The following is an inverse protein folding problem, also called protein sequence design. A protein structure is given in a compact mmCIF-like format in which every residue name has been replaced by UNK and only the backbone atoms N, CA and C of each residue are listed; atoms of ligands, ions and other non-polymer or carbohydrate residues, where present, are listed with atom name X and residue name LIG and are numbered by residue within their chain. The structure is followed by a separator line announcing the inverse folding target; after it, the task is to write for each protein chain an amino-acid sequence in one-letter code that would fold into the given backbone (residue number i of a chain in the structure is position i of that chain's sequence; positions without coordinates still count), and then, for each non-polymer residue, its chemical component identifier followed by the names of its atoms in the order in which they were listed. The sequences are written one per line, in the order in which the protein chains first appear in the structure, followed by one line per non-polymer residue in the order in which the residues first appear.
data_IF_258089439548
#
_entry.id   IF_258089439548
#
_cell.length_a   1.000
_cell.length_b   1.000
_cell.length_c   1.000
_cell.angle_alpha   90.00
_cell.angle_beta   90.00
_cell.angle_gamma   90.00
#
_symmetry.space_group_name_H-M   'P 1'
#
loop_
_entity.id
_entity.type
_entity.pdbx_description
1 polymer ?
#
# COMPACT_ATOMS: atom_id res chain seq x y z
N UNK A 1 -15.75 7.94 9.64
CA UNK A 1 -15.03 8.73 11.00
C UNK A 1 -14.91 10.68 10.30
N UNK A 2 -15.28 11.36 11.01
CA UNK A 2 -14.81 13.01 10.13
C UNK A 2 -13.52 13.31 9.90
N UNK A 3 -12.60 13.74 8.96
CA UNK A 3 -11.71 13.92 8.37
C UNK A 3 -12.52 14.97 6.72
N UNK A 4 -12.49 16.35 6.45
CA UNK A 4 -12.91 16.63 5.67
C UNK A 4 -12.03 16.41 4.58
N UNK A 5 -12.66 15.35 3.22
CA UNK A 5 -13.65 16.97 2.19
C UNK A 5 -13.91 15.67 1.36
N UNK A 6 -15.35 16.29 1.19
CA UNK A 6 -16.40 15.22 0.30
C UNK A 6 -15.51 15.43 -1.08
N UNK A 7 -14.27 15.01 -1.57
CA UNK A 7 -14.24 14.64 -2.65
C UNK A 7 -14.78 13.51 -3.47
N UNK A 8 -15.59 12.81 -3.07
CA UNK A 8 -16.31 11.65 -3.13
C UNK A 8 -17.57 12.37 -4.27
N UNK A 9 -16.41 12.01 -6.06
CA UNK A 9 -17.46 12.23 -7.03
C UNK A 9 -17.50 10.92 -7.47
N UNK A 10 -17.50 9.80 -6.60
CA UNK A 10 -18.33 8.59 -7.05
C UNK A 10 -18.60 7.93 -4.98
N UNK A 11 -19.87 8.43 -4.96
CA UNK A 11 -20.59 7.60 -3.72
C UNK A 11 -20.46 6.03 -3.35
N UNK A 12 -19.97 5.13 -4.50
CA UNK A 12 -19.88 3.65 -4.21
C UNK A 12 -18.55 3.20 -4.17
N UNK A 13 -17.63 4.04 -4.46
CA UNK A 13 -16.20 3.68 -4.57
C UNK A 13 -15.48 2.86 -2.84
N UNK A 14 -15.02 1.96 -2.96
CA UNK A 14 -14.80 1.11 -2.11
C UNK A 14 -13.62 2.21 -0.80
N UNK A 15 -14.09 2.15 0.24
CA UNK A 15 -13.27 2.58 1.18
C UNK A 15 -12.23 2.80 1.41
N UNK A 16 -11.20 1.70 1.19
CA UNK A 16 -9.81 2.08 1.23
C UNK A 16 -9.51 2.94 0.19
N UNK A 17 -9.57 3.19 -1.02
CA UNK A 17 -9.61 4.02 -2.04
C UNK A 17 -10.12 5.92 -1.73
N UNK A 18 -11.15 5.83 -1.12
CA UNK A 18 -11.41 6.89 -1.07
C UNK A 18 -10.57 7.63 0.78
N UNK A 19 -10.25 6.87 1.58
CA UNK A 19 -9.42 7.20 2.61
C UNK A 19 -7.91 7.04 2.12
N UNK A 20 -7.72 6.26 1.03
CA UNK A 20 -6.32 6.71 0.77
C UNK A 20 -6.19 8.14 -0.08
N UNK A 21 -6.85 7.99 -1.02
CA UNK A 21 -6.90 9.67 -1.84
C UNK A 21 -7.10 10.28 -0.54
N UNK A 22 -7.87 10.43 0.49
CA UNK A 22 -7.63 11.41 1.25
C UNK A 22 -6.36 11.42 2.55
N UNK A 23 -5.90 10.44 2.45
CA UNK A 23 -4.61 10.33 3.58
C UNK A 23 -3.62 11.40 2.82
N UNK A 24 -3.13 11.02 1.33
CA UNK A 24 -2.46 12.21 0.62
C UNK A 24 -2.52 13.24 0.26
N UNK A 25 -3.88 13.13 0.05
CA UNK A 25 -4.18 14.75 -0.21
C UNK A 25 -4.03 15.50 1.39
N UNK A 26 -4.39 15.11 2.84
CA UNK A 26 -3.68 15.82 3.76
C UNK A 26 -2.40 15.82 3.64
N UNK A 27 -1.86 14.96 3.39
CA UNK A 27 -0.57 15.39 3.23
C UNK A 27 0.52 16.07 2.25
N UNK A 28 0.10 16.00 1.06
CA UNK A 28 0.07 17.30 0.21
C UNK A 28 -0.42 18.36 0.56
N UNK A 29 -1.15 18.85 1.69
CA UNK A 29 -1.32 19.94 2.22
C UNK A 29 -0.69 20.03 3.28
N UNK A 30 0.47 19.45 3.68
CA UNK A 30 1.74 19.56 4.69
C UNK A 30 0.86 18.89 6.46
N UNK A 31 0.20 18.27 6.24
CA UNK A 31 -0.31 17.81 7.67
C UNK A 31 0.49 16.10 7.57
N UNK A 32 1.14 16.22 8.48
CA UNK A 32 1.73 15.01 8.78
C UNK A 32 1.02 13.72 9.49
N UNK A 33 1.47 12.10 8.06
CA UNK A 33 0.48 11.31 9.06
C UNK A 33 1.11 10.66 9.80
N UNK A 34 0.65 10.13 10.63
CA UNK A 34 1.36 8.85 11.78
C UNK A 34 0.84 7.77 11.50
N UNK A 35 0.23 7.12 10.91
CA UNK A 35 -0.57 5.81 10.40
C UNK A 35 0.73 4.71 9.72
N UNK A 36 1.64 5.40 9.13
CA UNK A 36 2.68 5.07 8.32
C UNK A 36 3.16 4.07 9.29
N UNK A 37 3.57 4.34 10.63
CA UNK A 37 4.55 3.89 11.28
C UNK A 37 3.63 2.89 11.91
N UNK A 38 2.04 2.58 12.02
CA UNK A 38 1.57 1.47 12.49
C UNK A 38 1.40 0.39 11.58
N UNK A 39 1.54 0.54 10.02
CA UNK A 39 1.68 0.09 8.93
C UNK A 39 2.58 -1.10 8.99
N UNK A 40 4.09 0.26 9.02
CA UNK A 40 5.18 -0.69 8.54
C UNK A 40 5.62 -1.95 9.90
N UNK A 41 5.03 -1.91 11.36
CA UNK A 41 4.98 -2.58 12.13
C UNK A 41 4.34 -3.67 12.20
N UNK A 42 3.39 -3.63 11.39
CA UNK A 42 2.00 -4.58 10.72
C UNK A 42 1.67 -4.93 9.51
N UNK A 43 2.70 -5.25 8.78
CA UNK A 43 2.70 -5.21 6.94
C UNK A 43 1.44 -6.44 6.77
N UNK A 44 0.94 -7.29 7.70
CA UNK A 44 0.21 -8.03 7.00
C UNK A 44 -1.25 -7.45 6.95
N UNK A 45 -1.42 -6.12 7.24
CA UNK A 45 -2.53 -5.84 7.47
C UNK A 45 -2.57 -5.53 6.02
N UNK A 46 -4.38 -5.95 5.47
CA UNK A 46 -4.61 -6.03 4.18
C UNK A 46 -4.98 -4.55 3.87
N UNK A 47 -4.53 -4.06 2.48
CA UNK A 47 -4.87 -2.51 1.71
C UNK A 47 -6.37 -2.71 1.81
N UNK A 48 -7.22 -3.74 1.29
CA UNK A 48 -8.36 -3.60 0.91
C UNK A 48 -9.16 -4.15 1.49
N UNK A 49 -9.32 -5.54 2.61
CA UNK A 49 -9.73 -5.48 3.36
C UNK A 49 -9.99 -5.01 5.06
N UNK A 50 -10.16 -3.89 4.87
CA UNK A 50 -10.31 -3.31 6.29
C UNK A 50 -10.87 -3.84 7.62
N UNK A 51 -10.04 -4.00 8.93
CA UNK A 51 -10.14 -4.37 10.14
C UNK A 51 -11.58 -3.93 10.61
N UNK A 52 -12.31 -4.15 10.96
CA UNK A 52 -13.74 -3.71 11.69
C UNK A 52 -13.41 -2.88 13.06
N UNK A 53 -11.98 -3.06 13.56
CA UNK A 53 -11.48 -3.18 14.90
C UNK A 53 -11.12 -1.62 14.96
N UNK A 54 -11.31 -0.59 15.26
CA UNK A 54 -10.38 0.65 15.18
C UNK A 54 -9.30 1.21 15.69
N UNK A 55 -8.34 -0.07 16.76
CA UNK A 55 -7.13 -0.20 17.07
C UNK A 55 -6.23 -0.36 16.15
N UNK A 56 -7.20 -1.70 14.82
CA UNK A 56 -6.48 -2.33 13.64
C UNK A 56 -5.92 -1.21 12.73
N UNK A 57 -7.43 -0.52 12.31
CA UNK A 57 -7.49 0.33 11.50
C UNK A 57 -6.24 1.42 11.09
N UNK A 58 -5.70 2.36 12.12
CA UNK A 58 -4.94 2.76 12.08
C UNK A 58 -3.28 2.31 11.20
N UNK A 59 -3.18 0.90 11.16
CA UNK A 59 -2.58 0.37 10.06
C UNK A 59 -3.04 0.34 8.86
N UNK A 60 -4.36 0.31 8.63
CA UNK A 60 -5.07 0.19 7.08
C UNK A 60 -4.86 1.79 6.68
N UNK A 61 -5.04 2.66 7.57
CA UNK A 61 -4.82 4.19 7.23
C UNK A 61 -3.23 4.34 6.53
N UNK A 62 -2.18 3.71 7.40
CA UNK A 62 -0.73 3.73 6.71
C UNK A 62 -0.71 2.95 5.85
N UNK A 63 -0.98 1.61 5.67
CA UNK A 63 -1.25 1.01 4.21
C UNK A 63 -1.70 1.76 3.12
N UNK A 64 -2.83 2.66 3.13
CA UNK A 64 -3.70 3.13 1.97
C UNK A 64 -2.63 4.43 1.63
N UNK A 65 -2.60 4.93 2.75
CA UNK A 65 -1.53 6.12 2.21
C UNK A 65 0.01 5.93 1.29
N UNK A 66 0.96 4.79 1.93
CA UNK A 66 2.08 4.45 1.39
C UNK A 66 1.52 3.85 0.20
N UNK A 67 0.56 3.44 -0.14
CA UNK A 67 0.41 2.82 -1.61
C UNK A 67 -0.29 3.64 -2.34
N UNK A 68 -1.19 5.06 -2.58
CA UNK A 68 -1.69 6.00 -3.03
C UNK A 68 0.31 6.96 -3.19
N UNK A 69 0.79 7.28 -2.30
CA UNK A 69 2.09 7.62 -2.50
C UNK A 69 3.03 7.08 -3.65
N UNK A 70 3.00 5.82 -3.18
CA UNK A 70 3.94 5.09 -4.09
C UNK A 70 3.17 5.13 -5.31
N UNK A 71 1.93 5.09 -5.62
CA UNK A 71 1.30 5.52 -6.86
C UNK A 71 1.65 6.84 -7.64
N UNK A 72 1.51 7.87 -6.59
CA UNK A 72 1.78 9.01 -7.51
C UNK A 72 3.31 8.90 -7.61
N UNK A 73 4.10 8.95 -7.39
CA UNK A 73 5.46 8.64 -7.01
C UNK A 73 5.76 8.18 -8.72
N UNK A 74 5.26 6.78 -9.05
CA UNK A 74 5.39 6.11 -10.31
C UNK A 74 4.71 6.37 -10.98
N UNK A 75 3.42 6.86 -11.42
CA UNK A 75 2.40 6.78 -12.04
C UNK A 75 1.71 8.27 -12.50
N UNK A 76 2.61 9.61 -12.64
CA UNK A 76 2.01 10.50 -12.56
C UNK A 76 1.44 11.37 -11.92
N UNK A 77 2.08 11.29 -11.05
CA UNK A 77 1.78 12.20 -9.93
C UNK A 77 0.87 12.62 -9.44
N UNK A 78 -0.19 13.49 -9.60
CA UNK A 78 -1.23 14.01 -8.60
C UNK A 78 -2.42 13.80 -9.73
N UNK A 79 -1.41 13.68 -11.05
CA UNK A 79 -2.96 13.06 -12.41
C UNK A 79 -3.82 11.86 -11.79
N UNK A 80 -2.71 10.79 -11.56
CA UNK A 80 -3.37 9.67 -11.55
C UNK A 80 -4.52 9.57 -9.84
N UNK A 81 -3.81 10.30 -9.17
CA UNK A 81 -4.96 10.52 -8.01
C UNK A 81 -6.19 11.31 -8.45
N UNK A 82 -5.91 12.19 -8.91
CA UNK A 82 -7.34 12.95 -9.53
C UNK A 82 -7.74 11.80 -10.91
N UNK A 83 -7.31 11.05 -11.40
CA UNK A 83 -7.99 9.95 -12.34
C UNK A 83 -8.84 8.85 -11.60
N UNK A 84 -8.17 8.63 -10.48
CA UNK A 84 -9.13 7.71 -9.79
C UNK A 84 -10.54 8.09 -9.06
N UNK A 85 -9.73 9.65 -8.24
CA UNK A 85 -11.08 10.44 -7.40
C UNK A 85 -12.33 10.50 -8.37
N UNK A 86 -12.25 10.04 -10.10
CA UNK A 86 -13.02 10.60 -10.65
C UNK A 86 -13.96 8.94 -11.96
N UNK A 87 -12.88 8.33 -11.53
CA UNK A 87 -13.42 7.18 -12.36
C UNK A 87 -14.47 6.44 -11.36
N UNK A 88 -15.54 5.29 -11.95
CA UNK A 88 -16.75 5.44 -11.32
C UNK A 88 -17.22 3.73 -11.14
N UNK A 89 -15.50 3.16 -11.61
CA UNK A 89 -15.37 1.98 -11.08
C UNK A 89 -15.07 1.77 -9.61
N UNK A 90 -15.20 0.29 -8.77
CA UNK A 90 -14.91 0.61 -7.38
C UNK A 90 -13.90 -0.12 -7.39
N UNK A 91 -12.78 -0.04 -6.07
CA UNK A 91 -11.43 -0.51 -6.06
C UNK A 91 -10.29 -0.91 -6.51
N UNK A 92 -10.08 -2.12 -6.82
CA UNK A 92 -8.81 -2.44 -7.73
C UNK A 92 -9.21 -2.19 -9.03
N UNK A 93 -10.46 -2.17 -9.67
CA UNK A 93 -10.71 -1.87 -10.91
C UNK A 93 -10.58 -0.74 -11.04
N UNK A 94 -10.95 0.62 -10.38
CA UNK A 94 -10.91 1.72 -10.40
C UNK A 94 -9.09 2.60 -10.96
N UNK A 95 -8.02 1.75 -9.90
CA UNK A 95 -6.98 1.84 -10.11
C UNK A 95 -6.19 1.60 -11.21
N UNK A 96 -6.76 -0.30 -11.84
CA UNK A 96 -6.95 -0.41 -13.05
C UNK A 96 -7.15 0.65 -14.49
N UNK A 97 -8.36 0.82 -14.13
CA UNK A 97 -8.85 1.60 -15.65
C UNK A 97 -8.31 3.03 -15.44
N UNK A 98 -7.36 3.67 -14.14
CA UNK A 98 -6.58 4.71 -14.19
C UNK A 98 -5.88 4.85 -14.46
N UNK A 99 -4.79 4.14 -14.61
CA UNK A 99 -3.39 3.04 -15.03
C UNK A 99 -3.93 3.42 -16.70
N UNK A 100 -4.53 2.35 -16.99
CA UNK A 100 -5.00 2.06 -18.84
C UNK A 100 -5.58 3.58 -19.07
N UNK A 101 -6.22 4.48 -18.57
CA UNK A 101 -6.60 5.43 -19.79
C UNK A 101 -5.72 5.93 -19.50
N UNK A 102 -4.54 6.83 -18.73
CA UNK A 102 -3.36 7.45 -18.88
C UNK A 102 -2.47 6.82 -19.68
N UNK A 103 -2.48 5.47 -20.39
CA UNK A 103 -1.53 4.85 -21.34
C UNK A 103 0.05 4.05 -20.64
N UNK A 104 -0.64 3.17 -19.39
CA UNK A 104 0.22 2.54 -18.26
C UNK A 104 -0.29 1.06 -18.70
N UNK A 105 1.01 0.51 -18.78
CA UNK A 105 0.22 -1.10 -19.12
C UNK A 105 0.32 -1.77 -17.94
N UNK A 106 0.64 -1.13 -16.62
CA UNK A 106 0.96 -1.81 -15.52
C UNK A 106 -0.97 -2.00 -15.14
N UNK A 107 -1.13 -3.02 -14.41
CA UNK A 107 -2.22 -3.06 -13.54
C UNK A 107 -2.15 -2.81 -11.86
N UNK A 108 -3.30 -2.62 -11.19
CA UNK A 108 -3.03 -2.44 -9.71
C UNK A 108 -2.00 -3.34 -9.02
N UNK A 109 -2.25 -4.73 -9.51
CA UNK A 109 -1.52 -5.86 -9.11
C UNK A 109 0.15 -5.83 -9.17
N UNK A 110 0.58 -5.24 -10.37
CA UNK A 110 1.45 -5.17 -10.83
C UNK A 110 2.20 -4.15 -10.03
N UNK A 111 1.40 -2.35 -9.51
CA UNK A 111 1.64 -1.45 -8.43
C UNK A 111 1.96 -1.97 -7.25
N UNK A 112 1.03 -3.35 -6.91
CA UNK A 112 1.05 -3.84 -5.50
C UNK A 112 2.16 -4.29 -5.28
N UNK A 113 2.77 -5.64 -6.01
CA UNK A 113 3.98 -5.93 -6.56
C UNK A 113 4.99 -5.32 -6.14
N UNK A 114 5.19 -4.35 -6.82
CA UNK A 114 6.56 -3.29 -7.02
C UNK A 114 5.87 -2.49 -5.19
N UNK A 115 4.74 -2.26 -4.96
CA UNK A 115 5.02 -1.40 -3.68
C UNK A 115 5.13 -2.60 -2.28
N UNK A 116 5.21 -3.41 -2.47
CA UNK A 116 5.66 -5.16 -1.78
C UNK A 116 7.12 -4.90 -1.23
N UNK A 117 7.96 -4.51 -2.60
CA UNK A 117 9.59 -4.36 -2.86
C UNK A 117 9.90 -3.08 -2.32
N UNK A 118 8.86 -2.61 -2.41
CA UNK A 118 9.06 -0.61 -2.33
C UNK A 118 9.40 -0.62 -0.74
N UNK A 119 8.22 -1.29 0.08
CA UNK A 119 8.26 -1.14 1.09
C UNK A 119 9.22 -2.10 2.47
N UNK A 120 10.06 -3.13 1.99
CA UNK A 120 11.11 -3.81 2.29
C UNK A 120 12.35 -3.00 2.24
N UNK A 121 12.51 -2.13 0.80
CA UNK A 121 13.78 -1.73 0.74
C UNK A 121 14.02 -0.34 1.24
N UNK A 122 12.56 0.14 1.34
CA UNK A 122 12.58 1.75 1.91
C UNK A 122 13.67 2.43 1.01
N UNK A 123 13.95 2.94 0.24
CA UNK A 123 14.77 3.65 -1.15
C UNK A 123 14.27 4.93 -1.37
N UNK A 124 15.12 5.90 -1.16
CA UNK A 124 15.21 7.02 -1.67
C UNK A 124 15.39 7.09 -3.26
N UNK A 125 15.82 6.33 -4.01
CA UNK A 125 16.08 5.91 -5.08
C UNK A 125 15.86 4.21 -5.95
N UNK A 126 15.49 4.86 -7.44
CA UNK A 126 15.35 3.65 -7.92
C UNK A 126 13.52 3.32 -8.35
N UNK A 127 13.92 2.35 -8.76
CA UNK A 127 12.06 1.70 -9.27
C UNK A 127 11.00 1.96 -8.05
N UNK A 128 12.08 1.46 -6.92
CA UNK A 128 11.09 1.39 -5.74
C UNK A 128 11.18 2.39 -4.54
N UNK A 129 11.29 3.46 -5.05
CA UNK A 129 11.95 4.56 -4.44
C UNK A 129 10.14 5.28 -3.70
N UNK A 130 10.25 6.00 -2.52
CA UNK A 130 9.19 7.11 -1.96
C UNK A 130 9.82 8.20 -2.10
N UNK A 131 9.05 9.12 -3.00
CA UNK A 131 9.69 10.52 -3.28
C UNK A 131 9.15 11.40 -1.62
N UNK A 132 10.01 12.14 -1.06
CA UNK A 132 9.80 13.06 -0.27
C UNK A 132 9.39 12.58 1.01
N UNK A 133 9.34 10.94 1.24
CA UNK A 133 9.00 10.09 2.76
C UNK A 133 9.98 9.11 2.79
N UNK A 134 10.50 9.67 4.41
CA UNK A 134 11.54 8.91 4.86
C UNK A 134 10.81 8.08 6.18
N UNK A 135 10.11 6.71 4.92
CA UNK A 135 9.72 5.58 5.76
C UNK A 135 10.41 4.52 5.63
N UNK A 136 10.42 4.27 7.27
CA UNK A 136 11.19 2.90 7.71
C UNK A 136 10.45 1.80 6.85
N UNK A 137 12.01 0.53 6.81
CA UNK A 137 11.33 -0.29 6.27
C UNK A 137 10.70 -1.23 6.94
N UNK A 138 9.54 -2.19 6.60
CA UNK A 138 8.74 -2.83 7.36
C UNK A 138 9.45 -4.25 8.01
N UNK A 139 8.26 -4.16 9.13
CA UNK A 139 9.01 -5.23 10.25
C UNK A 139 9.38 -6.67 9.40
N UNK A 140 10.72 -7.33 9.75
CA UNK A 140 11.04 -8.35 9.08
C UNK A 140 10.95 -9.48 10.13
N UNK A 141 10.53 -10.63 9.50
CA UNK A 141 10.18 -11.60 10.36
C UNK A 141 11.32 -12.49 10.12
N UNK A 142 12.72 -12.60 10.69
CA UNK A 142 13.83 -13.40 10.97
C UNK A 142 13.38 -14.66 11.16
N UNK A 143 14.33 -15.30 10.57
CA UNK A 143 14.45 -16.84 10.43
C UNK A 143 15.85 -17.56 10.75
N UNK A 144 15.82 -18.90 11.11
CA UNK A 144 17.11 -19.24 11.16
C UNK A 144 16.69 -20.89 10.71
N UNK A 145 17.34 -21.05 9.55
CA UNK A 145 16.80 -22.51 9.05
C UNK A 145 18.19 -24.03 9.59
N UNK A 146 17.55 -24.77 9.87
CA UNK A 146 15.83 -25.03 8.95
C UNK A 146 14.95 -24.99 10.21
N UNK A 147 13.85 -24.30 9.10
CA UNK A 147 12.57 -24.04 9.52
C UNK A 147 11.26 -24.18 8.84
N UNK A 148 10.33 -24.27 9.55
CA UNK A 148 9.06 -24.11 9.33
C UNK A 148 8.05 -23.40 9.65
N UNK A 149 7.25 -22.30 8.73
CA UNK A 149 6.20 -21.30 8.86
C UNK A 149 4.55 -21.80 8.33
N UNK A 150 3.78 -21.54 8.64
CA UNK A 150 2.29 -21.75 8.37
C UNK A 150 1.98 -20.31 9.04
N UNK A 151 1.43 -19.32 7.70
CA UNK A 151 0.51 -18.20 8.39
C UNK A 151 -0.62 -18.15 7.46
N UNK A 152 -1.53 -17.41 7.91
CA UNK A 152 -2.71 -16.51 7.27
C UNK A 152 -2.31 -15.06 7.28
N UNK A 153 -2.56 -14.63 5.46
CA UNK A 153 -2.76 -13.17 5.11
C UNK A 153 -3.59 -12.92 4.57
N UNK A 154 -4.11 -12.25 4.87
CA UNK A 154 -5.55 -11.23 3.92
C UNK A 154 -5.05 -11.22 2.66
N UNK A 155 -5.85 -11.24 1.06
CA UNK A 155 -5.95 -10.39 0.35
C UNK A 155 -5.26 -9.12 0.57
N UNK A 156 -3.99 -9.43 -0.29
CA UNK A 156 -3.56 -7.52 -0.41
C UNK A 156 -2.69 -7.37 1.22
N UNK A 157 -2.79 -8.15 2.28
CA UNK A 157 -1.74 -7.63 2.89
C UNK A 157 -0.25 -8.67 2.69
N UNK A 158 0.94 -8.69 3.55
CA UNK A 158 2.10 -9.44 3.21
C UNK A 158 2.81 -9.50 4.17
N UNK A 159 3.22 -11.11 4.05
CA UNK A 159 4.61 -11.16 5.49
C UNK A 159 5.75 -11.30 4.73
N UNK A 160 6.89 -10.56 5.36
CA UNK A 160 8.43 -10.50 4.87
C UNK A 160 9.22 -10.99 5.89
N UNK A 161 9.60 -12.47 5.43
CA UNK A 161 10.35 -13.11 5.57
C UNK A 161 11.69 -12.78 5.33
N UNK A 162 13.09 -12.83 6.30
CA UNK A 162 14.39 -12.83 5.87
C UNK A 162 14.75 -14.07 6.62
N UNK A 163 15.57 -14.70 5.60
CA UNK A 163 16.12 -16.04 5.95
C UNK A 163 17.71 -15.66 6.58
N UNK A 164 18.56 -16.11 7.51
CA UNK A 164 19.65 -15.90 7.52
C UNK A 164 19.93 -17.30 7.05
N UNK A 165 20.84 -17.09 5.59
CA UNK A 165 21.41 -18.32 4.88
C UNK A 165 22.47 -18.94 5.50
N UNK A 166 22.69 -19.96 5.98
CA UNK A 166 23.71 -20.80 5.19
C UNK A 166 22.88 -21.35 3.87
N UNK A 167 23.78 -21.93 2.69
CA UNK A 167 22.91 -22.40 1.79
C UNK A 167 21.69 -23.78 2.13
N UNK A 168 20.95 -23.09 1.10
CA UNK A 168 19.64 -23.99 1.75
C UNK A 168 18.44 -23.94 0.77
N UNK A 169 17.36 -24.56 0.28
CA UNK A 169 16.43 -24.65 -0.36
C UNK A 169 14.91 -24.22 0.25
N UNK A 170 14.50 -23.15 0.18
CA UNK A 170 13.12 -22.15 0.06
C UNK A 170 11.30 -23.14 -0.38
N UNK A 171 10.98 -23.86 0.18
CA UNK A 171 9.70 -24.07 -0.75
C UNK A 171 8.50 -23.10 -0.46
N UNK A 172 7.76 -22.80 -0.93
CA UNK A 172 6.37 -21.75 -0.75
C UNK A 172 5.32 -22.26 -1.55
N UNK A 173 4.38 -22.37 -0.64
CA UNK A 173 3.18 -23.02 -0.92
C UNK A 173 1.56 -22.43 -0.23
N UNK A 174 0.90 -22.36 -1.39
CA UNK A 174 -0.22 -21.46 -1.19
C UNK A 174 -1.59 -22.44 -1.25
#
# INVERSE_FOLDING_TARGET
MQHATHFATDPSEDSWVNEGLSEVAAELAGFARSATSAFVLAPATSLTAWAQDISISTANYGAVNLFFAFLATHYGGNEILTTIAREQKDGIASVDASLASMGFAETANDVYADWLVANYLSTDEGPYRYDGHDVPPVKNLYRRAPDSRTSNVRSYGAEYLVTSTGSGRMAVSF
#
